data_IF_731078824562
#
_entry.id   IF_731078824562
#
_cell.length_a   1.000
_cell.length_b   1.000
_cell.length_c   1.000
_cell.angle_alpha   90.00
_cell.angle_beta   90.00
_cell.angle_gamma   90.00
#
_symmetry.space_group_name_H-M   'P 1'
#
loop_
_entity.id
_entity.type
_entity.pdbx_description
1 polymer ?
#
# COMPACT_ATOMS: atom_id res chain seq x y z
N UNK A 1 -10.29 2.63 2.57
CA UNK A 1 -10.75 1.38 2.58
C UNK A 1 -11.47 1.34 3.73
N UNK A 2 -11.63 2.23 4.82
CA UNK A 2 -12.61 1.95 5.65
C UNK A 2 -14.04 1.90 5.18
N UNK A 3 -14.76 3.17 4.31
CA UNK A 3 -15.68 3.77 4.11
C UNK A 3 -16.33 2.47 3.45
N UNK A 4 -15.48 2.19 2.63
CA UNK A 4 -15.44 0.67 1.95
C UNK A 4 -16.37 -0.61 2.74
N UNK A 5 -15.33 -0.81 3.79
CA UNK A 5 -15.97 -1.89 4.45
C UNK A 5 -17.19 -1.19 5.60
N UNK A 6 -17.39 -0.14 5.99
CA UNK A 6 -18.35 0.10 6.63
C UNK A 6 -19.70 0.43 5.22
N UNK A 7 -19.89 0.94 4.00
CA UNK A 7 -20.63 0.58 2.84
C UNK A 7 -21.03 -1.15 2.71
N UNK A 8 -20.42 -2.21 3.07
CA UNK A 8 -20.70 -3.68 2.55
C UNK A 8 -21.02 -4.24 4.48
N UNK A 9 -21.37 -2.91 5.40
CA UNK A 9 -21.30 -3.75 6.66
C UNK A 9 -20.13 -4.92 7.46
N UNK A 10 -19.15 -4.66 6.45
CA UNK A 10 -18.07 -5.66 7.34
C UNK A 10 -17.36 -5.35 7.90
N UNK A 11 -17.52 -5.61 9.55
CA UNK A 11 -17.34 -5.77 10.77
C UNK A 11 -15.67 -5.90 10.77
N UNK A 12 -14.97 -5.52 11.08
CA UNK A 12 -13.60 -5.56 11.13
C UNK A 12 -12.93 -5.55 12.60
N UNK A 13 -12.02 -6.55 13.19
CA UNK A 13 -11.78 -6.69 14.43
C UNK A 13 -10.33 -6.26 14.35
N UNK A 14 -9.74 -5.48 14.69
CA UNK A 14 -8.73 -4.56 14.63
C UNK A 14 -7.66 -4.49 15.81
N UNK A 15 -6.60 -5.59 15.80
CA UNK A 15 -5.90 -5.94 16.18
C UNK A 15 -4.64 -4.80 16.86
N UNK A 16 -3.91 -4.68 15.72
CA UNK A 16 -2.85 -3.71 16.07
C UNK A 16 -2.91 -2.51 14.68
N UNK A 17 -2.57 -1.33 15.16
CA UNK A 17 -2.48 -0.25 13.98
C UNK A 17 -0.86 0.03 13.73
N UNK A 18 -0.37 0.22 12.74
CA UNK A 18 0.74 0.46 12.65
C UNK A 18 0.92 1.48 11.02
N UNK A 19 1.47 2.56 11.21
CA UNK A 19 1.54 3.18 9.85
C UNK A 19 2.66 2.50 8.44
N UNK A 20 3.47 1.56 9.29
CA UNK A 20 4.55 1.25 8.20
C UNK A 20 4.21 -0.26 7.38
N UNK A 21 4.02 -0.02 5.98
CA UNK A 21 3.98 -0.96 5.39
C UNK A 21 4.93 -2.44 5.34
N UNK A 22 5.93 -2.08 6.12
CA UNK A 22 7.10 -3.39 6.29
C UNK A 22 6.59 -3.84 7.49
N UNK A 23 6.29 -3.14 8.72
CA UNK A 23 6.01 -3.18 9.95
C UNK A 23 4.31 -4.03 9.75
N UNK A 24 3.24 -3.70 8.95
CA UNK A 24 2.22 -4.82 8.66
C UNK A 24 2.72 -5.82 8.26
N UNK A 25 3.40 -6.07 7.11
CA UNK A 25 4.15 -7.21 6.36
C UNK A 25 5.12 -8.27 7.46
N UNK A 26 5.23 -7.79 8.16
CA UNK A 26 6.64 -8.43 9.03
C UNK A 26 5.21 -8.72 10.45
N UNK A 27 4.57 -8.95 10.86
CA UNK A 27 3.55 -9.05 11.90
C UNK A 27 2.64 -9.91 11.22
N UNK A 28 2.04 -9.92 9.84
CA UNK A 28 1.94 -10.78 9.20
C UNK A 28 1.95 -12.14 9.14
N UNK A 29 3.03 -12.30 8.96
CA UNK A 29 4.40 -13.18 8.81
C UNK A 29 4.46 -13.66 10.50
N UNK A 30 4.45 -12.88 11.09
CA UNK A 30 4.39 -13.58 12.58
C UNK A 30 3.14 -14.26 13.05
N UNK A 31 1.82 -14.11 12.29
CA UNK A 31 0.76 -14.85 12.80
C UNK A 31 0.05 -13.55 13.41
N UNK A 32 -0.02 -12.74 13.18
CA UNK A 32 -0.56 -11.57 13.88
C UNK A 32 -1.97 -11.43 13.42
N UNK A 33 -2.17 -11.73 12.34
CA UNK A 33 -3.77 -11.47 11.39
C UNK A 33 -3.38 -11.45 10.05
N UNK A 34 -4.57 -10.63 9.78
CA UNK A 34 -3.83 -10.46 7.80
C UNK A 34 -4.26 -9.12 7.79
N UNK A 35 -3.64 -8.32 6.48
CA UNK A 35 -3.98 -6.88 5.76
C UNK A 35 -4.31 -6.67 4.52
N UNK A 36 -4.34 -5.37 4.18
CA UNK A 36 -4.75 -5.27 3.23
C UNK A 36 -3.42 -4.33 2.91
N UNK A 37 -2.96 -4.27 1.83
CA UNK A 37 -1.74 -3.49 1.61
C UNK A 37 -1.92 -3.00 -0.51
N UNK A 38 -1.69 -2.17 -0.89
CA UNK A 38 -1.31 -1.47 -2.27
C UNK A 38 -0.33 -2.81 -2.84
N UNK A 39 -0.58 -2.62 -4.23
CA UNK A 39 -0.38 -3.34 -5.18
C UNK A 39 1.52 -3.56 -5.00
N UNK A 40 2.06 -2.40 -4.89
CA UNK A 40 3.08 -1.80 -5.19
C UNK A 40 3.81 -2.69 -3.68
N UNK A 41 3.44 -2.26 -2.24
CA UNK A 41 3.65 -3.81 -1.19
C UNK A 41 3.57 -5.01 -1.26
N UNK A 42 2.27 -5.07 -2.01
CA UNK A 42 2.22 -6.74 -2.89
C UNK A 42 3.11 -7.57 -2.88
N UNK A 43 3.80 -6.77 -4.13
CA UNK A 43 4.44 -7.23 -5.48
C UNK A 43 5.76 -7.24 -4.20
N UNK A 44 6.63 -6.31 -4.02
CA UNK A 44 7.66 -6.27 -3.11
C UNK A 44 7.64 -7.35 -1.62
N UNK A 45 7.12 -7.48 -1.54
CA UNK A 45 6.66 -8.50 0.07
C UNK A 45 6.15 -9.98 -0.59
N UNK A 46 5.99 -10.21 -2.21
CA UNK A 46 5.38 -11.52 -2.75
C UNK A 46 5.71 -12.63 -2.33
N UNK A 47 7.63 -12.61 -2.69
CA UNK A 47 8.26 -13.68 -2.08
C UNK A 47 8.74 -13.42 -0.40
N UNK A 48 8.11 -12.86 0.36
CA UNK A 48 8.79 -13.23 1.94
C UNK A 48 7.85 -13.68 2.56
N UNK A 49 7.60 -14.94 2.03
CA UNK A 49 6.81 -16.17 2.81
C UNK A 49 5.54 -15.60 3.72
N UNK A 50 4.79 -14.61 2.56
CA UNK A 50 3.36 -14.03 2.74
C UNK A 50 2.63 -14.99 1.66
N UNK A 51 1.47 -15.34 1.79
CA UNK A 51 0.64 -15.47 1.09
C UNK A 51 -0.32 -14.52 0.50
N UNK A 52 -0.18 -13.64 -0.75
CA UNK A 52 -1.00 -12.73 -1.33
C UNK A 52 -2.44 -12.88 -2.11
N UNK A 53 -3.25 -12.64 -1.61
CA UNK A 53 -4.59 -12.81 -2.27
C UNK A 53 -4.99 -11.72 -3.00
N UNK A 54 -5.74 -11.42 -4.21
CA UNK A 54 -6.21 -10.25 -4.58
C UNK A 54 -7.76 -9.91 -3.76
N UNK A 55 -7.73 -8.53 -3.54
CA UNK A 55 -8.92 -8.36 -3.07
C UNK A 55 -9.96 -8.57 -4.25
N UNK A 56 -11.24 -8.60 -3.34
CA UNK A 56 -12.26 -9.07 -4.39
C UNK A 56 -12.94 -8.20 -5.33
N UNK A 57 -12.70 -6.70 -4.50
CA UNK A 57 -13.19 -5.30 -4.74
C UNK A 57 -12.21 -4.47 -5.74
N UNK A 58 -12.54 -4.45 -6.77
CA UNK A 58 -11.50 -3.31 -7.39
C UNK A 58 -10.99 -1.57 -6.80
N UNK A 59 -10.31 -2.06 -6.42
CA UNK A 59 -9.86 -0.49 -5.56
C UNK A 59 -8.46 0.49 -6.60
N UNK A 60 -8.46 0.94 -7.78
CA UNK A 60 -7.70 1.89 -7.92
C UNK A 60 -6.69 2.58 -7.06
N UNK A 61 -5.20 2.34 -7.57
CA UNK A 61 -4.13 2.60 -6.69
C UNK A 61 -3.31 3.56 -7.65
N UNK A 62 -3.51 5.02 -7.79
CA UNK A 62 -2.53 5.88 -8.71
C UNK A 62 -1.24 6.48 -7.95
N UNK A 63 -0.45 6.09 -8.96
CA UNK A 63 1.25 6.72 -8.40
C UNK A 63 1.14 7.85 -9.01
N UNK A 64 1.67 9.10 -8.82
CA UNK A 64 1.99 10.38 -9.52
C UNK A 64 3.09 10.78 -9.17
N UNK A 65 3.69 11.34 -10.07
CA UNK A 65 4.99 12.23 -9.81
C UNK A 65 4.69 13.59 -9.77
N UNK A 66 5.18 14.48 -8.43
CA UNK A 66 4.73 15.25 -8.16
C UNK A 66 6.26 16.06 -8.71
N UNK A 67 5.84 17.73 -9.12
CA UNK A 67 6.77 18.74 -9.67
C UNK A 67 6.61 20.28 -8.95
N UNK A 68 7.66 20.56 -8.50
CA UNK A 68 7.46 22.37 -8.54
C UNK A 68 6.91 22.74 -9.68
N UNK A 69 6.38 24.14 -9.92
CA UNK A 69 5.90 24.50 -11.48
C UNK A 69 6.97 25.87 -11.47
N UNK A 70 7.28 26.84 -9.97
CA UNK A 70 7.92 27.58 -10.26
C UNK A 70 9.27 27.42 -9.72
N UNK A 71 10.22 26.27 -9.63
CA UNK A 71 11.34 25.81 -9.65
C UNK A 71 12.37 25.92 -10.98
N UNK A 72 13.25 26.48 -11.53
CA UNK A 72 13.56 25.52 -12.77
C UNK A 72 14.06 24.31 -12.35
N UNK A 73 13.39 22.88 -13.11
CA UNK A 73 13.85 21.85 -13.27
C UNK A 73 15.42 21.57 -13.20
N UNK A 74 16.72 21.69 -12.46
CA UNK A 74 18.07 20.85 -12.85
C UNK A 74 17.79 19.47 -13.67
N UNK A 75 18.93 19.91 -14.64
CA UNK A 75 19.25 18.66 -15.15
C UNK A 75 19.66 17.13 -14.63
N UNK A 76 19.65 17.45 -13.21
CA UNK A 76 19.04 16.08 -12.50
C UNK A 76 17.97 15.78 -12.69
N UNK A 77 16.98 16.28 -11.97
CA UNK A 77 15.55 16.53 -12.03
C UNK A 77 15.10 15.95 -13.53
N UNK A 78 15.46 16.54 -14.30
CA UNK A 78 14.55 15.79 -15.67
C UNK A 78 15.46 14.67 -16.11
N UNK A 79 16.84 14.39 -15.70
CA UNK A 79 17.18 12.78 -16.20
C UNK A 79 16.62 11.70 -15.38
N UNK A 80 15.95 11.86 -13.61
CA UNK A 80 15.34 11.21 -13.12
C UNK A 80 13.34 10.88 -13.11
N UNK A 81 13.48 11.91 -14.08
CA UNK A 81 12.20 12.17 -14.47
C UNK A 81 11.27 12.08 -16.01
N UNK A 82 11.96 11.85 -16.50
CA UNK A 82 11.95 11.08 -18.46
C UNK A 82 13.40 10.25 -18.54
#
# INVERSE_FOLDING_TARGET
LDQLFTEHQVKRRMIVETHSAASVCAMVRAGVGISVVNPLTALDYAASGLVVRRFSIAVPFTVSLIRPLHRPSSALVQAFSG
#
